data_IF_279357115276
#
_entry.id   IF_279357115276
#
_cell.length_a   1.000
_cell.length_b   1.000
_cell.length_c   1.000
_cell.angle_alpha   90.00
_cell.angle_beta   90.00
_cell.angle_gamma   90.00
#
_symmetry.space_group_name_H-M   'P 1'
#
loop_
_entity.id
_entity.type
_entity.pdbx_description
1 polymer ?
#
# COMPACT_ATOMS: atom_id res chain seq x y z
N UNK A 1 -23.23 -17.28 8.36
CA UNK A 1 -22.13 -17.75 9.19
C UNK A 1 -20.73 -17.45 8.23
N UNK A 2 -20.16 -16.38 8.93
CA UNK A 2 -18.58 -16.59 8.37
C UNK A 2 -18.41 -17.23 9.75
N UNK A 3 -17.39 -18.74 8.96
CA UNK A 3 -16.63 -19.22 9.38
C UNK A 3 -15.52 -18.40 10.24
N UNK A 4 -15.06 -18.40 11.81
CA UNK A 4 -14.14 -17.34 12.04
C UNK A 4 -12.95 -18.08 11.33
N UNK A 5 -11.87 -17.14 10.47
CA UNK A 5 -10.35 -17.52 9.69
C UNK A 5 -9.86 -18.10 10.64
N UNK A 6 -9.52 -19.22 10.66
CA UNK A 6 -8.23 -19.75 11.64
C UNK A 6 -7.28 -18.75 11.58
N UNK A 7 -7.10 -18.66 12.98
CA UNK A 7 -5.87 -17.55 12.17
C UNK A 7 -4.02 -18.05 12.02
N UNK A 8 -3.98 -17.42 10.72
CA UNK A 8 -2.55 -17.78 10.45
C UNK A 8 -1.45 -16.59 11.25
N UNK A 9 -0.26 -17.13 11.86
CA UNK A 9 0.87 -17.29 12.05
C UNK A 9 1.69 -16.62 11.25
N UNK A 10 2.57 -15.76 11.49
CA UNK A 10 3.87 -15.44 10.71
C UNK A 10 5.10 -16.67 10.63
N UNK A 11 5.83 -16.70 9.86
CA UNK A 11 6.57 -17.44 9.91
C UNK A 11 8.09 -16.65 10.59
N UNK A 12 8.03 -15.70 10.21
CA UNK A 12 9.20 -15.02 11.03
C UNK A 12 8.59 -13.58 11.31
N UNK A 13 9.05 -12.96 12.09
CA UNK A 13 9.23 -11.12 12.35
C UNK A 13 10.17 -11.02 12.45
N UNK A 14 10.69 -9.57 12.27
CA UNK A 14 11.87 -8.83 11.99
C UNK A 14 11.30 -7.08 12.41
N UNK A 15 12.21 -6.43 13.29
CA UNK A 15 12.64 -5.28 13.31
C UNK A 15 13.32 -4.94 12.32
N UNK A 16 13.05 -4.16 11.14
CA UNK A 16 13.19 -3.40 9.87
C UNK A 16 13.69 -1.51 10.54
N UNK A 17 13.29 -1.21 11.12
CA UNK A 17 13.78 0.10 12.03
C UNK A 17 13.27 0.63 13.08
N UNK A 18 13.98 1.20 13.60
CA UNK A 18 13.69 1.76 14.97
C UNK A 18 13.63 3.45 14.43
N UNK A 19 12.63 3.66 15.61
CA UNK A 19 12.45 5.12 15.62
C UNK A 19 12.12 5.84 16.67
N UNK A 20 12.40 7.29 17.10
CA UNK A 20 12.61 7.55 18.48
C UNK A 20 10.85 7.59 19.38
N UNK A 21 9.71 6.96 18.71
CA UNK A 21 8.46 6.87 19.01
C UNK A 21 8.18 5.38 19.13
N UNK A 22 8.68 4.19 18.48
CA UNK A 22 8.21 3.23 18.05
C UNK A 22 9.57 2.24 17.28
N UNK A 23 9.61 0.85 17.91
CA UNK A 23 9.70 -0.18 17.51
C UNK A 23 8.56 -0.18 15.91
N UNK A 24 9.66 -0.77 14.76
CA UNK A 24 8.89 -0.85 13.56
C UNK A 24 9.37 -2.52 13.24
N UNK A 25 8.11 -3.30 12.88
CA UNK A 25 8.44 -4.67 12.91
C UNK A 25 8.10 -4.99 11.47
N UNK A 26 7.94 -6.16 10.92
CA UNK A 26 7.17 -6.60 9.95
C UNK A 26 6.82 -8.10 10.28
N UNK A 27 5.87 -8.87 9.78
CA UNK A 27 5.58 -10.09 9.97
C UNK A 27 6.11 -10.86 8.63
N UNK A 28 6.30 -11.82 8.36
CA UNK A 28 6.72 -12.40 7.07
C UNK A 28 5.60 -14.08 7.00
N UNK A 29 4.75 -14.03 5.93
CA UNK A 29 4.04 -15.45 5.69
C UNK A 29 4.34 -15.88 4.33
N UNK A 30 5.10 -17.13 4.71
CA UNK A 30 6.02 -17.75 3.18
C UNK A 30 4.51 -18.56 2.39
N UNK A 31 4.96 -18.77 1.35
CA UNK A 31 4.20 -19.83 0.56
C UNK A 31 3.64 -20.95 1.26
N UNK A 32 2.21 -20.76 1.05
CA UNK A 32 1.55 -22.56 1.58
C UNK A 32 2.65 -23.29 0.69
N UNK A 33 3.15 -24.79 1.98
CA UNK A 33 3.78 -25.92 1.59
C UNK A 33 2.67 -26.72 0.42
N UNK A 34 3.91 -26.99 -0.91
CA UNK A 34 2.98 -27.57 -2.12
C UNK A 34 2.15 -26.25 -3.15
N UNK A 35 2.11 -25.19 -3.00
CA UNK A 35 1.68 -24.16 -3.60
C UNK A 35 3.12 -23.75 -4.67
N UNK A 36 2.59 -23.64 -6.35
CA UNK A 36 3.39 -22.99 -7.01
C UNK A 36 3.33 -21.51 -6.87
N UNK A 37 4.68 -21.02 -6.91
CA UNK A 37 5.97 -20.05 -6.13
C UNK A 37 6.22 -19.15 -8.38
N UNK A 38 6.05 -19.87 -9.12
CA UNK A 38 6.29 -19.46 -10.39
C UNK A 38 5.06 -19.75 -11.17
N UNK A 39 4.72 -18.66 -12.27
CA UNK A 39 3.83 -19.01 -13.51
C UNK A 39 4.85 -19.24 -15.02
N UNK A 40 4.84 -19.89 -15.59
CA UNK A 40 5.40 -20.27 -16.64
C UNK A 40 6.90 -20.00 -16.37
N UNK A 41 8.10 -20.24 -15.75
CA UNK A 41 8.93 -20.12 -15.09
C UNK A 41 9.41 -18.74 -14.63
N UNK A 42 8.35 -17.73 -14.18
CA UNK A 42 8.53 -16.40 -13.69
C UNK A 42 8.16 -16.54 -12.12
N UNK A 43 8.90 -15.89 -11.52
CA UNK A 43 8.71 -16.01 -9.68
C UNK A 43 7.75 -15.04 -9.60
N UNK A 44 6.77 -15.08 -8.58
CA UNK A 44 5.78 -14.74 -8.27
C UNK A 44 6.24 -13.59 -7.46
N UNK A 45 5.97 -12.23 -7.39
CA UNK A 45 6.37 -11.24 -6.55
C UNK A 45 6.37 -11.38 -4.94
N UNK A 46 7.31 -11.10 -4.29
CA UNK A 46 6.70 -10.92 -2.90
C UNK A 46 6.15 -9.69 -2.69
N UNK A 47 5.15 -9.39 -1.83
CA UNK A 47 4.11 -8.94 -1.66
C UNK A 47 3.93 -7.85 -0.24
N UNK A 48 4.75 -6.60 -0.48
CA UNK A 48 4.38 -6.27 1.23
C UNK A 48 3.12 -5.21 1.34
N UNK A 49 2.88 -5.68 2.42
CA UNK A 49 1.41 -4.99 2.84
C UNK A 49 1.09 -3.86 3.83
N UNK A 50 0.66 -3.29 4.02
CA UNK A 50 0.42 -2.18 4.54
C UNK A 50 -1.25 -2.13 4.86
N UNK A 51 -1.41 -1.89 6.07
CA UNK A 51 -2.46 -2.17 7.11
C UNK A 51 -3.53 -0.91 7.25
N UNK A 52 -4.73 -0.84 7.40
CA UNK A 52 -6.23 0.32 6.84
C UNK A 52 -5.50 0.56 8.57
N UNK A 53 -6.56 1.69 8.92
CA UNK A 53 -6.81 2.29 10.19
C UNK A 53 -6.52 3.88 9.97
N UNK A 54 -6.70 4.74 9.08
CA UNK A 54 -6.70 6.18 9.04
C UNK A 54 -5.62 6.69 9.64
N UNK A 55 -4.69 6.11 9.70
CA UNK A 55 -3.37 6.60 10.08
C UNK A 55 -3.21 7.06 11.63
N UNK A 56 -4.37 6.55 12.15
CA UNK A 56 -4.91 6.66 13.64
C UNK A 56 -4.75 5.20 14.59
N UNK A 57 -5.18 4.23 13.93
CA UNK A 57 -4.66 2.60 14.70
C UNK A 57 -4.72 1.93 13.79
N UNK A 58 -4.56 0.85 13.81
CA UNK A 58 -4.32 -1.05 13.62
C UNK A 58 -2.89 -1.40 13.56
N UNK A 59 -2.56 -2.85 13.37
CA UNK A 59 -1.48 -2.98 13.44
C UNK A 59 -1.34 -4.21 12.09
N UNK A 60 0.10 -4.70 11.94
CA UNK A 60 0.55 -5.66 10.76
C UNK A 60 -0.10 -7.04 11.03
N UNK A 61 -0.69 -7.40 12.32
CA UNK A 61 -1.44 -8.73 12.33
C UNK A 61 -2.45 -8.65 12.88
N UNK A 62 -3.31 -7.89 12.12
CA UNK A 62 -4.94 -7.58 12.05
C UNK A 62 -5.45 -8.61 11.82
N UNK A 63 -6.46 -9.30 12.83
CA UNK A 63 -6.65 -10.60 12.13
C UNK A 63 -7.68 -10.41 11.31
N UNK A 64 -8.34 -9.26 10.66
CA UNK A 64 -9.03 -9.04 9.50
C UNK A 64 -8.67 -8.96 8.40
N UNK A 65 -7.55 -9.25 8.53
CA UNK A 65 -6.36 -9.53 7.12
C UNK A 65 -6.35 -10.71 6.91
N UNK A 66 -6.14 -12.11 7.63
CA UNK A 66 -5.97 -13.41 7.88
C UNK A 66 -6.57 -14.14 6.54
N UNK A 67 -7.60 -13.60 6.07
CA UNK A 67 -8.09 -14.14 5.16
C UNK A 67 -7.27 -13.94 3.87
N UNK A 68 -7.32 -12.84 3.50
CA UNK A 68 -6.06 -12.00 2.29
C UNK A 68 -4.48 -12.74 2.34
N UNK A 69 -4.34 -13.10 4.02
CA UNK A 69 -3.15 -13.26 3.53
C UNK A 69 -2.67 -14.68 3.31
N UNK A 70 -4.04 -15.62 4.21
CA UNK A 70 -3.94 -17.10 3.50
C UNK A 70 -4.08 -17.05 1.95
N UNK A 71 -5.23 -16.65 1.19
CA UNK A 71 -5.46 -16.76 0.04
C UNK A 71 -3.96 -16.55 -0.56
N UNK A 72 -3.44 -15.24 -0.53
CA UNK A 72 -1.83 -15.20 -1.25
C UNK A 72 -1.18 -16.11 -0.73
N UNK A 73 -0.69 -16.40 0.57
CA UNK A 73 0.15 -17.76 0.49
C UNK A 73 -0.13 -19.21 0.13
N UNK A 74 -1.38 -19.42 0.09
CA UNK A 74 -2.15 -20.52 -0.70
C UNK A 74 -1.87 -20.68 -2.73
N UNK A 75 -1.76 -19.48 -2.55
CA UNK A 75 -1.52 -19.00 -4.31
C UNK A 75 0.09 -18.88 -4.64
N UNK A 76 0.67 -19.38 -3.42
CA UNK A 76 2.34 -19.07 -3.48
C UNK A 76 2.89 -18.01 -3.82
N UNK A 77 2.21 -16.75 -2.99
CA UNK A 77 2.89 -15.68 -2.90
C UNK A 77 3.82 -15.18 -1.67
N UNK A 78 5.08 -14.90 -0.75
CA UNK A 78 5.30 -14.25 0.01
C UNK A 78 4.68 -12.69 -0.02
N UNK A 79 4.83 -13.11 1.53
CA UNK A 79 3.63 -11.99 1.78
C UNK A 79 4.30 -11.15 3.15
N UNK A 80 4.65 -9.77 3.33
CA UNK A 80 5.52 -9.22 4.38
C UNK A 80 4.42 -7.88 4.76
N UNK A 81 3.89 -8.31 5.90
CA UNK A 81 2.75 -7.38 6.97
C UNK A 81 3.90 -6.27 7.57
N UNK A 82 3.58 -5.13 7.60
CA UNK A 82 4.73 -4.11 7.83
C UNK A 82 3.66 -2.98 8.69
N UNK A 83 4.72 -2.93 10.19
CA UNK A 83 4.35 -1.59 11.03
C UNK A 83 4.70 -0.17 10.06
N UNK A 84 4.19 0.65 10.56
CA UNK A 84 3.99 2.27 10.21
C UNK A 84 3.24 3.41 11.44
N UNK A 85 4.48 3.79 11.18
CA UNK A 85 3.86 5.08 12.28
C UNK A 85 2.51 5.80 12.05
N UNK A 86 1.89 5.71 13.21
CA UNK A 86 0.54 6.31 12.81
C UNK A 86 0.26 7.53 13.15
N UNK A 87 0.78 8.36 12.34
CA UNK A 87 1.08 10.27 12.24
C UNK A 87 -0.08 10.94 12.92
N UNK A 88 -1.65 10.56 12.79
CA UNK A 88 -2.43 10.86 13.21
C UNK A 88 -2.89 10.23 14.77
N UNK A 89 -2.32 9.21 15.29
CA UNK A 89 -2.84 9.12 16.26
C UNK A 89 -2.83 9.97 17.64
N UNK A 90 -3.85 9.55 18.05
CA UNK A 90 -4.29 11.08 19.30
C UNK A 90 -5.02 11.74 18.73
N UNK A 91 -5.58 11.95 17.17
CA UNK A 91 -5.88 13.08 16.68
C UNK A 91 -7.16 12.97 16.71
N UNK A 92 -8.42 13.55 17.26
CA UNK A 92 -9.76 13.51 17.26
C UNK A 92 -10.43 13.76 15.83
N UNK A 93 -10.41 14.40 14.90
CA UNK A 93 -10.47 14.53 13.59
C UNK A 93 -9.84 15.23 12.73
N UNK A 94 -9.74 14.84 11.14
CA UNK A 94 -8.97 14.95 10.35
C UNK A 94 -10.12 15.47 9.46
N UNK A 95 -9.65 17.14 9.03
CA UNK A 95 -10.48 18.31 8.61
C UNK A 95 -9.46 18.63 7.20
N UNK A 96 -10.53 19.31 6.55
CA UNK A 96 -9.85 20.55 5.38
C UNK A 96 -8.23 21.13 5.72
N UNK A 97 -9.05 21.72 7.06
CA UNK A 97 -7.94 22.42 7.90
C UNK A 97 -6.67 22.02 8.15
N UNK A 98 -6.53 20.66 8.57
CA UNK A 98 -5.24 20.14 8.86
C UNK A 98 -4.87 18.54 7.76
N UNK A 99 -4.86 19.42 6.98
CA UNK A 99 -3.99 18.87 5.70
C UNK A 99 -2.82 18.55 5.67
N UNK A 100 -2.28 19.55 6.38
CA UNK A 100 -0.68 19.47 6.51
C UNK A 100 -0.14 18.49 7.70
N UNK A 101 -1.37 17.69 8.53
CA UNK A 101 -0.93 16.69 9.59
C UNK A 101 -1.60 15.48 8.85
N UNK A 102 -2.09 15.54 7.93
CA UNK A 102 -2.77 14.17 6.81
C UNK A 102 -1.42 13.99 6.14
N UNK A 103 -0.99 15.25 5.41
CA UNK A 103 0.18 15.33 4.49
C UNK A 103 1.52 14.31 5.08
N UNK A 104 1.86 15.15 6.46
CA UNK A 104 2.88 14.19 7.44
C UNK A 104 2.67 13.16 7.63
N UNK A 105 1.46 12.67 8.41
CA UNK A 105 0.90 11.49 8.37
C UNK A 105 1.23 10.24 7.29
N UNK A 106 1.08 10.69 5.74
CA UNK A 106 1.23 10.01 4.93
C UNK A 106 2.76 10.03 4.57
N UNK A 107 3.34 10.88 4.94
CA UNK A 107 4.79 11.33 4.69
C UNK A 107 5.73 10.02 5.83
N UNK A 108 5.21 10.10 6.99
CA UNK A 108 5.78 8.95 7.66
C UNK A 108 5.01 7.59 7.04
N UNK A 109 4.59 6.99 7.23
CA UNK A 109 4.18 5.89 6.47
C UNK A 109 5.08 5.42 5.45
N UNK A 110 5.22 6.23 4.27
CA UNK A 110 5.99 6.30 2.97
C UNK A 110 7.29 6.02 3.83
N UNK A 111 7.77 6.94 4.21
CA UNK A 111 9.24 6.76 4.99
C UNK A 111 9.60 4.98 5.59
N UNK A 112 8.59 4.84 6.24
CA UNK A 112 8.59 3.42 6.88
C UNK A 112 8.26 2.11 5.95
N UNK A 113 7.35 2.02 4.99
CA UNK A 113 7.77 1.60 3.87
C UNK A 113 8.74 1.50 3.15
N UNK A 114 9.55 2.97 2.92
CA UNK A 114 10.27 2.22 2.00
C UNK A 114 11.80 1.87 3.15
N UNK A 115 11.61 1.93 4.02
CA UNK A 115 13.00 1.59 5.08
C UNK A 115 12.15 -0.02 5.41
N UNK A 116 11.23 -0.70 5.20
CA UNK A 116 10.74 -1.85 5.34
C UNK A 116 11.42 -2.24 3.78
N UNK A 117 11.45 -2.10 2.23
CA UNK A 117 11.86 -2.04 1.41
C UNK A 117 13.20 -2.06 1.53
N UNK A 118 13.75 -1.40 2.05
CA UNK A 118 15.75 -1.13 2.34
C UNK A 118 15.63 -2.67 2.80
N UNK A 119 15.01 -2.73 3.92
CA UNK A 119 15.63 -4.31 4.77
C UNK A 119 15.58 -5.22 4.31
N UNK A 120 14.57 -5.49 3.25
CA UNK A 120 14.19 -6.82 2.34
C UNK A 120 15.40 -6.42 1.51
N UNK A 121 15.58 -5.45 0.76
CA UNK A 121 16.84 -5.30 -0.07
C UNK A 121 18.05 -5.92 0.00
N UNK A 122 18.35 -5.67 1.42
CA UNK A 122 20.02 -5.34 1.99
C UNK A 122 19.85 -7.09 2.50
N UNK A 123 18.55 -7.69 2.44
CA UNK A 123 18.48 -9.45 2.73
C UNK A 123 17.95 -10.40 2.02
N UNK A 124 17.89 -9.36 0.86
CA UNK A 124 17.28 -10.45 -0.75
C UNK A 124 17.55 -11.59 -0.35
N UNK A 125 18.28 -12.14 -0.49
CA UNK A 125 18.18 -13.56 -0.29
C UNK A 125 17.59 -14.86 0.78
N UNK A 126 17.75 -13.30 1.83
CA UNK A 126 17.00 -14.44 3.17
C UNK A 126 15.35 -13.99 2.55
N UNK A 127 14.77 -13.18 2.26
CA UNK A 127 13.43 -13.45 1.86
C UNK A 127 13.24 -13.65 0.39
N UNK A 128 13.81 -14.51 -0.08
CA UNK A 128 14.05 -15.17 -1.90
C UNK A 128 13.45 -14.08 -2.76
N UNK A 129 14.10 -13.16 -2.56
CA UNK A 129 13.26 -11.80 -3.60
C UNK A 129 14.51 -11.32 -5.10
N UNK A 130 14.01 -10.83 -5.88
CA UNK A 130 14.71 -10.42 -6.83
C UNK A 130 14.50 -9.12 -6.72
N UNK A 131 14.86 -8.03 -6.07
CA UNK A 131 14.88 -6.41 -6.67
C UNK A 131 13.66 -5.80 -7.21
N UNK A 132 13.63 -6.98 -8.11
CA UNK A 132 12.38 -6.10 -9.51
C UNK A 132 11.34 -6.58 -9.05
N UNK A 133 10.95 -7.75 -8.00
CA UNK A 133 9.87 -8.64 -8.08
C UNK A 133 9.30 -7.83 -6.68
N UNK A 134 8.98 -6.75 -6.25
CA UNK A 134 8.38 -6.95 -5.13
C UNK A 134 6.99 -5.38 -5.52
N UNK A 135 5.61 -6.13 -5.30
CA UNK A 135 4.82 -5.53 -5.19
C UNK A 135 4.61 -4.85 -3.96
N UNK A 136 3.82 -3.67 -4.03
CA UNK A 136 3.06 -3.13 -2.68
C UNK A 136 1.46 -2.82 -2.46
N UNK A 137 0.94 -3.55 -1.32
CA UNK A 137 -0.58 -3.49 -1.52
C UNK A 137 -0.91 -2.90 -0.08
N UNK A 138 -2.16 -2.76 -0.01
CA UNK A 138 -2.79 -1.90 1.02
C UNK A 138 -3.83 -1.69 1.19
N UNK A 139 -4.25 -1.44 2.17
CA UNK A 139 -5.99 -1.33 2.52
C UNK A 139 -6.04 0.59 3.46
N UNK A 140 -7.14 1.44 2.69
CA UNK A 140 -7.18 2.68 2.84
C UNK A 140 -6.14 3.33 3.35
N UNK A 141 -5.63 3.04 4.54
CA UNK A 141 -4.91 4.61 5.03
C UNK A 141 -3.23 3.57 4.38
N UNK A 142 -3.01 2.53 4.33
CA UNK A 142 -1.96 1.73 3.74
C UNK A 142 -2.26 2.25 2.14
N UNK A 143 -3.60 1.98 1.72
CA UNK A 143 -3.47 1.86 0.03
C UNK A 143 -3.02 3.34 -0.12
N UNK A 144 -3.22 3.97 0.82
CA UNK A 144 -3.37 5.81 0.47
C UNK A 144 -1.13 5.50 0.31
N UNK A 145 -0.91 5.15 1.46
CA UNK A 145 0.69 5.05 1.58
C UNK A 145 1.25 4.50 0.73
N UNK A 146 0.50 2.88 -0.40
CA UNK A 146 1.36 2.23 -1.34
C UNK A 146 1.20 3.28 -2.58
N UNK A 147 0.28 3.89 -2.96
CA UNK A 147 -0.74 4.73 -3.97
C UNK A 147 0.89 5.86 -3.70
N UNK A 148 1.01 6.34 -2.97
CA UNK A 148 1.74 7.67 -2.68
C UNK A 148 2.89 7.50 -2.83
N UNK A 149 3.92 6.42 -2.51
CA UNK A 149 5.21 5.84 -2.56
C UNK A 149 5.50 5.44 -3.87
N UNK A 150 4.56 5.06 -4.66
CA UNK A 150 4.58 5.02 -6.07
C UNK A 150 4.68 6.12 -6.85
N UNK A 151 3.83 7.31 -6.51
CA UNK A 151 3.69 8.52 -7.22
C UNK A 151 4.89 9.16 -6.95
N UNK A 152 5.24 9.39 -5.11
CA UNK A 152 6.76 9.72 -4.95
C UNK A 152 8.03 9.20 -5.94
N UNK A 153 8.06 8.27 -6.29
CA UNK A 153 9.21 7.41 -6.95
C UNK A 153 9.17 7.72 -8.41
N UNK A 154 7.87 7.66 -9.27
CA UNK A 154 7.63 8.48 -10.56
C UNK A 154 7.88 9.36 -10.60
N UNK A 155 7.90 10.44 -9.65
CA UNK A 155 8.18 12.22 -10.09
C UNK A 155 9.70 11.85 -9.64
N UNK A 156 10.09 10.92 -8.78
CA UNK A 156 11.49 11.46 -8.49
C UNK A 156 11.67 12.61 -7.31
N UNK A 157 11.07 12.48 -6.31
CA UNK A 157 10.53 13.50 -5.06
C UNK A 157 12.19 12.89 -4.04
N UNK A 158 12.18 14.03 -3.44
CA UNK A 158 13.35 13.49 -2.46
C UNK A 158 12.85 12.81 -1.17
N UNK A 159 11.76 11.96 -1.48
CA UNK A 159 11.01 10.89 -0.35
C UNK A 159 11.38 9.60 -0.80
N UNK A 160 11.39 9.92 -2.16
CA UNK A 160 12.28 8.22 -2.91
C UNK A 160 13.65 8.45 -2.74
N UNK A 161 14.28 9.29 -2.81
CA UNK A 161 15.77 9.51 -2.58
C UNK A 161 16.62 8.08 -1.77
N UNK A 162 15.78 7.89 -0.62
CA UNK A 162 16.05 6.50 0.10
C UNK A 162 16.17 4.99 -0.49
N UNK A 163 15.81 5.36 -1.28
CA UNK A 163 15.25 3.98 -2.25
C UNK A 163 17.11 4.09 -3.38
N UNK A 164 17.47 2.83 -3.46
CA UNK A 164 18.53 2.44 -4.30
C UNK A 164 18.39 3.02 -5.67
N UNK A 165 19.31 3.72 -6.24
CA UNK A 165 19.22 4.60 -8.06
C UNK A 165 18.38 3.59 -8.30
N UNK A 166 17.29 3.64 -9.41
CA UNK A 166 16.54 3.20 -10.35
C UNK A 166 15.97 1.94 -9.59
N UNK A 167 15.47 2.08 -8.59
CA UNK A 167 14.44 1.13 -7.88
C UNK A 167 13.39 1.68 -8.77
N UNK A 168 12.62 0.63 -8.82
CA UNK A 168 11.04 0.29 -9.11
C UNK A 168 9.74 -0.85 -8.54
N UNK A 169 9.39 0.08 -7.44
CA UNK A 169 7.76 -1.75 -7.65
C UNK A 169 7.49 -2.56 -9.34
N UNK A 170 7.28 -3.38 -8.68
CA UNK A 170 6.83 -4.28 -9.85
C UNK A 170 5.00 -3.97 -9.96
N UNK A 171 4.42 -3.04 -9.01
CA UNK A 171 3.32 -3.08 -9.21
C UNK A 171 2.47 -3.03 -7.68
N UNK A 172 1.54 -2.35 -7.57
CA UNK A 172 0.86 -1.85 -6.64
C UNK A 172 -0.75 -2.23 -6.28
N UNK A 173 -0.93 -2.72 -5.61
CA UNK A 173 -2.81 -3.32 -5.25
C UNK A 173 -2.78 -2.15 -3.97
N UNK A 174 -4.27 -1.09 -4.37
CA UNK A 174 -4.56 -0.24 -3.61
C UNK A 174 -6.36 -0.74 -3.54
N UNK A 175 -6.95 -0.91 -2.17
CA UNK A 175 -7.74 -1.51 -1.86
C UNK A 175 -8.73 0.06 -1.15
N UNK A 176 -9.71 0.72 -1.86
CA UNK A 176 -9.72 1.88 -1.50
C UNK A 176 -8.84 2.85 -1.25
N UNK A 177 -7.89 3.26 -1.89
CA UNK A 177 -6.64 4.38 -1.94
C UNK A 177 -6.86 5.77 -2.81
N UNK A 178 -5.88 6.56 -2.79
CA UNK A 178 -6.06 7.62 -3.18
C UNK A 178 -4.17 8.20 -2.99
N UNK A 179 -4.43 9.60 -3.92
CA UNK A 179 -3.15 10.21 -4.26
C UNK A 179 -3.32 11.23 -3.55
N UNK A 180 -2.56 11.78 -2.77
CA UNK A 180 -2.44 13.40 -2.08
C UNK A 180 -1.28 14.11 -2.92
N UNK A 181 -1.89 15.47 -3.67
CA UNK A 181 -1.17 16.44 -4.57
C UNK A 181 -1.15 17.45 -4.06
N UNK A 182 -0.19 18.46 -4.12
CA UNK A 182 -0.15 19.69 -3.77
C UNK A 182 -0.43 20.76 -5.25
N UNK A 183 -0.27 20.31 -6.18
CA UNK A 183 0.07 20.34 -7.52
C UNK A 183 -1.59 20.73 -7.64
N UNK A 184 -2.65 20.40 -7.34
CA UNK A 184 -3.99 20.08 -7.75
C UNK A 184 -4.40 19.08 -8.78
N UNK A 185 -3.56 18.31 -9.56
CA UNK A 185 -3.43 17.56 -10.42
C UNK A 185 -2.47 16.18 -10.11
N UNK A 186 -2.92 15.04 -10.46
CA UNK A 186 -1.54 13.64 -10.35
C UNK A 186 -1.17 13.80 -11.87
N UNK A 187 -0.01 13.77 -11.95
CA UNK A 187 1.04 14.12 -13.23
C UNK A 187 1.68 13.39 -13.03
N UNK A 188 2.55 12.31 -13.59
CA UNK A 188 3.94 11.29 -13.83
C UNK A 188 4.99 11.97 -14.33
N UNK A 189 6.12 11.91 -13.97
CA UNK A 189 6.96 11.95 -15.02
C UNK A 189 7.92 10.86 -15.45
N UNK A 190 8.03 9.95 -15.26
CA UNK A 190 7.90 8.78 -15.52
C UNK A 190 6.70 7.64 -15.53
N UNK A 191 7.04 6.59 -16.33
CA UNK A 191 5.52 5.87 -16.14
C UNK A 191 5.81 4.92 -15.03
N UNK A 192 4.67 4.98 -14.06
CA UNK A 192 4.48 4.53 -12.63
C UNK A 192 4.28 2.75 -12.76
N UNK A 193 4.67 2.15 -11.97
CA UNK A 193 4.21 0.33 -12.51
C UNK A 193 3.23 0.18 -12.46
N UNK A 194 2.67 -0.72 -13.05
CA UNK A 194 1.43 -1.56 -13.33
C UNK A 194 0.81 -1.65 -11.97
N UNK A 195 -0.58 -0.75 -11.63
CA UNK A 195 -1.12 -0.64 -10.59
C UNK A 195 -3.16 -1.16 -10.36
N UNK A 196 -3.36 -1.70 -9.64
CA UNK A 196 -4.14 -2.68 -9.61
C UNK A 196 -5.03 -1.67 -8.39
N UNK A 197 -6.45 -1.55 -9.01
CA UNK A 197 -7.21 -0.62 -8.26
C UNK A 197 -8.34 -1.31 -7.73
N UNK A 198 -9.29 -1.10 -6.06
CA UNK A 198 -10.21 -1.96 -5.89
C UNK A 198 -11.23 -0.87 -5.25
N UNK A 199 -12.36 -0.22 -5.68
CA UNK A 199 -12.90 0.98 -4.83
C UNK A 199 -14.21 0.80 -5.53
N UNK A 200 -14.88 1.44 -3.92
CA UNK A 200 -16.43 1.56 -4.30
C UNK A 200 -16.61 2.99 -4.26
N UNK A 201 -17.58 2.97 -5.46
CA UNK A 201 -18.29 4.12 -5.83
C UNK A 201 -18.76 4.86 -5.11
N UNK A 202 -19.25 4.56 -3.90
CA UNK A 202 -19.70 5.44 -2.68
C UNK A 202 -18.97 5.55 -1.66
N UNK A 203 -17.66 5.96 -1.61
CA UNK A 203 -16.81 5.75 -0.42
C UNK A 203 -16.26 7.22 -0.08
N UNK A 204 -17.11 7.29 0.88
CA UNK A 204 -17.43 8.96 1.43
C UNK A 204 -15.59 9.36 2.51
N UNK A 205 -14.94 8.21 2.89
CA UNK A 205 -13.98 8.13 3.57
C UNK A 205 -12.90 8.61 2.88
N UNK A 206 -12.16 7.40 2.01
CA UNK A 206 -11.41 7.76 0.89
C UNK A 206 -12.10 8.38 -0.49
N UNK A 207 -12.26 9.39 -0.98
CA UNK A 207 -13.14 10.12 -2.03
C UNK A 207 -13.06 8.79 -3.44
N UNK A 208 -13.91 8.28 -3.73
CA UNK A 208 -14.05 7.59 -4.58
C UNK A 208 -13.34 8.66 -6.79
N UNK A 209 -13.94 9.69 -6.38
CA UNK A 209 -13.18 10.95 -7.18
C UNK A 209 -12.09 11.62 -6.82
N UNK A 210 -12.13 12.91 -6.29
CA UNK A 210 -11.58 13.27 -5.96
C UNK A 210 -12.19 14.58 -5.02
N UNK A 211 -11.75 14.89 -3.58
CA UNK A 211 -11.91 16.43 -3.03
C UNK A 211 -10.76 17.11 -3.84
N UNK A 212 -11.01 18.62 -3.93
CA UNK A 212 -9.80 19.36 -4.30
C UNK A 212 -9.91 20.84 -3.90
N UNK A 213 -9.35 21.55 -3.19
CA UNK A 213 -9.54 22.79 -2.80
C UNK A 213 -8.05 23.47 -3.42
N UNK A 214 -8.27 24.78 -4.52
CA UNK A 214 -6.86 24.86 -5.00
C UNK A 214 -6.29 24.07 -5.40
N UNK A 215 -5.29 24.47 -5.12
CA UNK A 215 -4.19 23.18 -5.99
C UNK A 215 -3.50 21.80 -4.85
N UNK A 216 -4.48 22.19 -4.05
CA UNK A 216 -4.14 20.96 -3.06
C UNK A 216 -5.29 19.91 -3.63
N UNK A 217 -5.44 18.66 -3.47
CA UNK A 217 -6.12 17.64 -3.89
C UNK A 217 -5.97 16.17 -3.36
N UNK A 218 -6.98 15.71 -2.94
CA UNK A 218 -7.03 14.00 -2.77
C UNK A 218 -7.57 13.28 -3.56
N UNK A 219 -6.96 12.51 -4.57
CA UNK A 219 -7.69 11.84 -5.87
C UNK A 219 -7.72 10.53 -5.54
N UNK A 220 -8.81 10.18 -5.52
CA UNK A 220 -9.13 8.57 -5.40
C UNK A 220 -9.53 7.34 -6.77
N UNK A 221 -9.76 6.00 -6.69
CA UNK A 221 -9.55 5.06 -8.05
C UNK A 221 -9.94 5.77 -9.19
N UNK A 222 -11.24 6.57 -8.91
CA UNK A 222 -11.99 6.95 -10.11
C UNK A 222 -11.55 7.88 -10.85
N UNK A 223 -10.70 8.77 -10.55
CA UNK A 223 -10.06 9.97 -11.19
C UNK A 223 -8.69 9.74 -11.48
N UNK A 224 -7.98 8.64 -10.60
CA UNK A 224 -6.61 8.46 -11.13
C UNK A 224 -6.57 7.69 -12.50
N UNK A 225 -8.03 6.46 -12.64
CA UNK A 225 -8.19 5.97 -13.61
C UNK A 225 -8.52 6.67 -15.32
N UNK A 226 -8.88 8.15 -14.99
CA UNK A 226 -9.32 9.14 -16.06
C UNK A 226 -7.55 9.28 -16.53
N UNK A 227 -7.06 9.58 -15.42
CA UNK A 227 -5.43 9.95 -15.58
C UNK A 227 -4.64 8.86 -16.39
N UNK A 228 -4.84 7.64 -15.69
CA UNK A 228 -3.91 6.65 -16.28
C UNK A 228 -4.11 6.09 -17.70
N UNK A 229 -5.90 6.51 -18.24
CA UNK A 229 -6.34 6.61 -19.51
C UNK A 229 -5.76 7.18 -20.40
N UNK A 230 -5.67 8.42 -20.19
CA UNK A 230 -4.93 10.01 -20.88
C UNK A 230 -3.72 9.47 -21.31
N UNK A 231 -2.74 9.26 -20.40
CA UNK A 231 -1.19 8.66 -20.50
C UNK A 231 -1.12 6.99 -20.88
N UNK A 232 -2.22 6.50 -21.34
CA UNK A 232 -1.54 4.95 -21.50
C UNK A 232 -1.18 4.44 -20.88
N UNK A 233 -1.47 4.71 -19.42
CA UNK A 233 -0.36 3.93 -18.59
C UNK A 233 -1.12 2.40 -18.12
N UNK A 234 0.05 1.47 -17.40
CA UNK A 234 -0.95 -0.03 -17.03
C UNK A 234 -1.51 0.03 -16.00
N UNK A 235 -2.90 -0.59 -16.23
CA UNK A 235 -4.33 -0.42 -14.84
C UNK A 235 -4.73 -0.98 -15.22
N UNK A 236 -5.56 -1.83 -13.94
CA UNK A 236 -6.87 -2.80 -13.71
C UNK A 236 -7.33 -1.94 -13.01
N UNK A 237 -8.91 -1.91 -12.91
CA UNK A 237 -9.96 -1.21 -11.77
C UNK A 237 -10.75 -1.98 -11.39
N UNK A 238 -11.17 -2.58 -10.61
CA UNK A 238 -12.31 -3.00 -10.60
C UNK A 238 -13.45 -1.80 -9.56
N UNK A 239 -14.33 -0.86 -10.24
CA UNK A 239 -15.17 -0.58 -9.77
C UNK A 239 -16.64 -1.07 -8.77
N UNK A 240 -16.57 -1.20 -7.56
CA UNK A 240 -17.58 -1.46 -7.00
C UNK A 240 -19.01 -0.83 -6.55
N UNK A 241 -19.86 -0.58 -7.46
CA UNK A 241 -21.10 0.10 -7.77
C UNK A 241 -21.98 -0.27 -6.81
N UNK A 242 -22.59 1.14 -5.85
CA UNK A 242 -22.88 1.60 -4.69
C UNK A 242 -22.30 1.14 -3.44
N UNK A 243 -20.93 0.84 -3.39
CA UNK A 243 -20.40 0.30 -2.17
C UNK A 243 -19.59 1.35 -1.66
N UNK A 244 -19.50 1.66 -0.61
CA UNK A 244 -18.56 2.50 0.30
C UNK A 244 -17.19 2.15 0.38
N UNK A 245 -16.69 2.69 1.93
CA UNK A 245 -15.65 2.08 2.28
C UNK A 245 -14.99 0.76 2.79
N UNK A 246 -16.09 -0.42 2.36
CA UNK A 246 -15.91 -1.29 2.85
C UNK A 246 -14.82 -2.48 1.64
N UNK A 247 -14.93 -1.62 1.04
CA UNK A 247 -14.08 -2.12 -0.28
C UNK A 247 -12.58 -2.39 0.13
N UNK A 248 -12.34 -1.31 1.62
CA UNK A 248 -10.98 -1.46 1.97
C UNK A 248 -10.64 -2.66 2.79
N UNK A 249 -11.77 -3.30 3.27
CA UNK A 249 -12.00 -4.49 4.20
C UNK A 249 -12.00 -5.44 3.65
N UNK A 250 -12.74 -5.56 2.22
CA UNK A 250 -12.99 -7.03 1.44
C UNK A 250 -12.17 -7.59 0.42
N UNK A 251 -10.80 -7.72 1.67
CA UNK A 251 -10.09 -8.86 1.14
C UNK A 251 -9.66 -10.13 0.88
#
# INVERSE_FOLDING_TARGET
>A
HFAASAQITPDATYMFAQRDTCDLYMDVYDPADGSETSVNGVEKPLVIFMFGGGFIRGTRDDESYNGWFRTMTENGYRVVSIDYRLGLKGSNKVGIAQVNVLDKAIHMAVEDLFSATNFILENADQFEVSPDNIVISGSSAGAISVMQAEYEIANGTSWASVLPEGFNYAGVMSFSGAILSREGKVDYKKVPCATLMLHGTSDELVPYNQIKVFNLGFFGGGKLVERFKKFGLNYNMYHFTGYGHEIAGSM
#
